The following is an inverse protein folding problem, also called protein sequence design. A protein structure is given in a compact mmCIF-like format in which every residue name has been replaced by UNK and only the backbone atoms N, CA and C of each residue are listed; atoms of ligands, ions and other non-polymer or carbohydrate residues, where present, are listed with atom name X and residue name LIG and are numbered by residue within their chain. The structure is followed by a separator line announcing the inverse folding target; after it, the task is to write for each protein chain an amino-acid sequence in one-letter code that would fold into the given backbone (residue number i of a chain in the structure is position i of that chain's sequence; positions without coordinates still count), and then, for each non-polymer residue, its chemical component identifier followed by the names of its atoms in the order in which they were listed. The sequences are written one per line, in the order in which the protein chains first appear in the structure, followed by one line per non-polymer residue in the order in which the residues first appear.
data_IF_245158229490
#
_entry.id   IF_245158229490
#
_cell.length_a   1.000
_cell.length_b   1.000
_cell.length_c   1.000
_cell.angle_alpha   90.00
_cell.angle_beta   90.00
_cell.angle_gamma   90.00
#
_symmetry.space_group_name_H-M   'P 1'
#
loop_
_entity.id
_entity.type
_entity.pdbx_description
1 polymer ?
#
# COMPACT_ATOMS: atom_id res chain seq x y z
N UNK A 1 -11.16 -9.28 2.28
CA UNK A 1 -10.30 -9.02 0.88
C UNK A 1 -8.83 -9.97 1.08
N UNK A 2 -8.65 -11.07 -0.37
CA UNK A 2 -7.04 -11.58 -0.09
C UNK A 2 -6.11 -11.06 -0.80
N UNK A 3 -5.04 -11.49 -0.70
CA UNK A 3 -3.95 -10.82 -1.18
C UNK A 3 -3.95 -10.14 -3.00
N UNK A 4 -4.68 -11.36 -3.58
CA UNK A 4 -4.57 -10.63 -4.97
C UNK A 4 -6.15 -10.04 -5.47
N UNK A 5 -6.48 -9.53 -4.17
CA UNK A 5 -7.83 -8.48 -4.63
C UNK A 5 -6.90 -7.25 -4.34
N UNK A 6 -6.55 -7.40 -2.92
CA UNK A 6 -5.80 -6.06 -2.59
C UNK A 6 -4.55 -5.73 -3.41
N UNK A 7 -3.58 -6.54 -4.06
CA UNK A 7 -2.83 -6.03 -4.86
C UNK A 7 -3.33 -5.42 -6.69
N UNK A 8 -4.80 -6.34 -6.96
CA UNK A 8 -5.22 -5.74 -8.08
C UNK A 8 -5.78 -4.35 -8.21
N UNK A 9 -6.09 -3.64 -6.63
CA UNK A 9 -6.47 -2.19 -6.31
C UNK A 9 -5.46 -1.42 -6.77
N UNK A 10 -4.45 -2.09 -6.25
CA UNK A 10 -2.89 -1.19 -6.52
C UNK A 10 -2.30 -0.78 -7.80
N UNK A 11 -3.32 -1.71 -8.50
CA UNK A 11 -2.35 -2.38 -10.42
C UNK A 11 -3.08 -1.43 -10.92
N UNK A 12 -4.86 -1.11 -10.77
CA UNK A 12 -5.41 -0.47 -11.14
C UNK A 12 -5.98 1.05 -10.76
N UNK A 13 -4.89 1.00 -9.37
CA UNK A 13 -5.25 2.53 -8.66
C UNK A 13 -6.47 2.61 -8.36
N UNK A 14 -7.12 1.82 -7.66
CA UNK A 14 -8.68 2.02 -6.97
C UNK A 14 -8.81 2.51 -6.29
N UNK A 15 -9.35 3.95 -6.23
CA UNK A 15 -9.41 5.18 -5.42
C UNK A 15 -10.66 4.34 -3.98
N UNK A 16 -11.19 3.75 -4.70
CA UNK A 16 -12.40 3.03 -4.27
C UNK A 16 -12.21 2.79 -2.70
N UNK A 17 -10.55 2.01 -2.69
CA UNK A 17 -10.52 0.75 -1.72
C UNK A 17 -9.34 1.59 -0.64
N UNK A 18 -9.75 3.23 -0.64
CA UNK A 18 -8.91 4.25 0.31
C UNK A 18 -9.11 4.20 1.53
N UNK A 19 -8.45 3.71 2.60
CA UNK A 19 -8.98 3.92 3.74
C UNK A 19 -9.47 2.10 4.34
N UNK A 20 -9.18 1.71 3.23
CA UNK A 20 -9.67 -0.21 3.95
C UNK A 20 -8.41 -0.64 4.00
N UNK A 21 -7.17 -0.63 3.43
CA UNK A 21 -5.98 -1.16 3.73
C UNK A 21 -5.02 0.19 3.24
N UNK A 22 -3.80 -0.65 3.68
CA UNK A 22 -2.70 -0.04 3.42
C UNK A 22 -1.32 -0.81 2.58
N UNK A 23 -0.31 -0.45 1.49
CA UNK A 23 0.07 -1.06 1.09
C UNK A 23 1.08 -0.70 1.21
N UNK A 24 2.69 -1.79 1.85
CA UNK A 24 3.45 -1.55 2.31
C UNK A 24 4.75 -1.77 1.37
N UNK A 25 5.81 -1.40 1.00
CA UNK A 25 6.75 -1.42 -0.56
C UNK A 25 8.35 -2.35 0.47
N UNK A 26 8.37 -3.51 0.70
CA UNK A 26 9.05 -3.50 1.45
C UNK A 26 10.73 -3.50 0.78
N UNK A 27 11.43 -2.86 -0.54
CA UNK A 27 12.11 -2.85 -1.08
C UNK A 27 12.61 -1.18 -0.52
N UNK A 28 11.65 -0.41 -0.47
CA UNK A 28 11.57 0.90 -0.13
C UNK A 28 11.23 1.62 1.04
N UNK A 29 10.79 1.11 1.81
CA UNK A 29 9.82 0.96 3.51
C UNK A 29 9.13 2.15 3.29
N UNK A 30 8.04 2.12 2.26
CA UNK A 30 7.54 2.95 2.57
C UNK A 30 5.65 2.77 2.30
N UNK A 31 4.88 3.31 3.08
CA UNK A 31 3.48 2.64 2.22
C UNK A 31 2.46 3.70 2.19
N UNK A 32 1.64 3.21 1.49
CA UNK A 32 1.03 4.23 -0.05
C UNK A 32 -0.82 3.46 0.17
N UNK A 33 -1.61 4.13 0.13
CA UNK A 33 -2.91 3.81 0.23
C UNK A 33 -3.49 3.16 -1.35
N UNK A 34 -4.18 2.84 -1.37
CA UNK A 34 -4.30 2.51 -3.04
C UNK A 34 -5.29 3.49 -3.48
N UNK A 35 -4.75 3.80 -4.87
CA UNK A 35 -4.47 4.67 -5.82
C UNK A 35 -3.70 5.58 -5.78
N UNK A 36 -2.46 5.27 -5.15
CA UNK A 36 -1.03 5.88 -5.38
C UNK A 36 -1.01 5.70 -6.53
N UNK A 37 -0.24 6.96 -7.01
CA UNK A 37 0.01 7.06 -8.31
C UNK A 37 1.02 6.86 -9.12
N UNK A 38 1.96 6.22 -7.81
CA UNK A 38 3.74 5.64 -7.81
C UNK A 38 3.63 4.19 -8.54
N UNK A 39 4.66 4.02 -9.14
CA UNK A 39 4.90 2.78 -10.17
C UNK A 39 4.26 1.38 -9.26
N UNK A 40 3.54 0.29 -9.12
CA UNK A 40 3.44 -0.89 -8.70
C UNK A 40 4.51 -1.58 -8.62
N UNK A 41 5.00 -1.81 -7.10
CA UNK A 41 5.90 -2.59 -6.81
C UNK A 41 5.64 -4.19 -7.10
N UNK A 42 6.65 -4.98 -6.96
CA UNK A 42 6.55 -6.50 -7.07
C UNK A 42 5.88 -7.37 -6.45
N UNK A 43 4.99 -8.35 -6.54
CA UNK A 43 4.03 -8.92 -5.37
C UNK A 43 4.96 -9.27 -4.45
N UNK A 44 6.26 -9.68 -4.62
CA UNK A 44 7.04 -9.98 -3.55
C UNK A 44 7.83 -9.18 -2.81
N UNK A 45 7.57 -7.86 -3.11
CA UNK A 45 7.95 -6.62 -2.19
C UNK A 45 6.56 -6.16 -1.60
N UNK A 46 5.47 -6.64 -1.36
CA UNK A 46 4.32 -5.68 -0.90
C UNK A 46 3.94 -6.91 -0.06
N UNK A 47 3.32 -6.02 1.19
CA UNK A 47 2.37 -6.30 2.49
C UNK A 47 1.38 -5.45 2.60
N UNK A 48 0.74 -5.98 3.27
CA UNK A 48 -0.85 -4.90 3.00
C UNK A 48 -1.02 -5.17 4.79
N UNK A 49 -1.56 -3.84 5.32
CA UNK A 49 -1.88 -3.32 6.52
C UNK A 49 -3.02 -2.92 6.69
N UNK A 50 -4.10 -3.03 7.20
CA UNK A 50 -5.43 -2.80 7.69
C UNK A 50 -5.21 -1.16 7.87
N UNK A 51 -4.33 -0.74 8.69
CA UNK A 51 -4.37 0.66 9.55
C UNK A 51 -2.72 1.43 8.99
N UNK A 52 -2.47 2.64 8.99
CA UNK A 52 -1.20 3.60 8.68
C UNK A 52 -0.47 2.99 10.25
N UNK A 53 -1.21 3.24 10.99
CA UNK A 53 -0.52 3.15 12.50
C UNK A 53 0.47 1.41 12.56
N UNK A 54 -0.37 0.28 12.19
CA UNK A 54 0.19 -1.32 11.97
C UNK A 54 1.45 -0.81 10.83
N UNK A 55 1.42 -0.64 9.88
CA UNK A 55 2.55 -0.27 9.02
C UNK A 55 3.57 0.55 9.57
N UNK A 56 3.57 1.70 10.32
CA UNK A 56 4.18 2.60 10.69
C UNK A 56 5.01 1.25 12.01
N UNK A 57 4.44 1.01 12.66
CA UNK A 57 4.95 0.08 13.80
C UNK A 57 5.76 -1.03 13.69
N UNK A 58 5.60 -0.98 12.24
CA UNK A 58 6.85 -2.08 11.44
C UNK A 58 7.94 -1.30 10.62
N UNK A 59 8.03 -0.07 10.94
CA UNK A 59 9.06 0.53 10.21
C UNK A 59 8.66 0.94 9.01
N UNK A 60 7.76 0.98 8.46
CA UNK A 60 7.70 1.76 7.53
C UNK A 60 7.13 3.24 7.28
N UNK A 61 7.57 3.96 6.08
CA UNK A 61 6.94 5.64 6.25
C UNK A 61 6.23 6.01 5.30
N UNK A 62 5.22 6.65 5.20
CA UNK A 62 4.53 7.59 4.29
C UNK A 62 5.15 7.84 3.15
N UNK A 63 4.34 6.90 2.59
CA UNK A 63 4.77 7.68 0.80
C UNK A 63 4.26 9.52 0.56
N UNK A 64 5.51 10.17 -0.19
CA UNK A 64 5.07 11.32 0.00
C UNK A 64 4.18 11.92 -1.23
N UNK A 65 4.29 10.91 -2.05
CA UNK A 65 3.16 11.37 -3.36
C UNK A 65 1.75 11.04 -3.12
N UNK A 66 1.47 10.14 -2.26
CA UNK A 66 -0.02 10.18 -1.95
C UNK A 66 -0.35 10.23 -0.34
N UNK A 67 0.45 10.50 0.56
CA UNK A 67 0.19 11.07 1.72
C UNK A 67 -1.09 10.06 2.47
N UNK A 68 -1.03 8.90 2.79
CA UNK A 68 -1.43 8.14 3.47
C UNK A 68 -1.75 8.18 4.41
#
# INVERSE_FOLDING_TARGET
MNFEQRYRAMETRDESYAGEFFAAVTSTGIYCRPGCPARTPKRENVRFYLTAAAARSDGFRACLRCHP
#
